data_IF_553491268763
#
_entry.id   IF_553491268763
#
_cell.length_a   1.000
_cell.length_b   1.000
_cell.length_c   1.000
_cell.angle_alpha   90.00
_cell.angle_beta   90.00
_cell.angle_gamma   90.00
#
_symmetry.space_group_name_H-M   'P 1'
#
loop_
_entity.id
_entity.type
_entity.pdbx_description
1 polymer ?
#
# COMPACT_ATOMS: atom_id res chain seq x y z
N UNK A 1 -13.38 -6.38 -26.67
CA UNK A 1 -12.44 -6.35 -25.63
C UNK A 1 -12.08 -4.82 -25.44
N UNK A 2 -12.82 -4.15 -23.83
CA UNK A 2 -12.58 -3.16 -23.51
C UNK A 2 -11.84 -2.37 -23.25
N UNK A 3 -11.01 -2.05 -23.81
CA UNK A 3 -9.59 -1.77 -22.95
C UNK A 3 -9.75 -0.39 -21.94
N UNK A 4 -9.55 -0.83 -20.63
CA UNK A 4 -9.95 0.04 -19.72
C UNK A 4 -8.73 0.24 -19.73
N UNK A 5 -8.43 1.67 -20.16
CA UNK A 5 -7.42 3.05 -20.23
C UNK A 5 -7.63 3.64 -19.22
N UNK A 6 -7.34 3.97 -17.94
CA UNK A 6 -7.17 4.35 -16.77
C UNK A 6 -6.03 5.85 -16.97
N UNK A 7 -6.58 7.13 -17.27
CA UNK A 7 -5.75 8.25 -16.95
C UNK A 7 -4.66 8.31 -16.34
N UNK A 8 -3.95 9.77 -15.91
CA UNK A 8 -2.59 10.00 -15.83
C UNK A 8 -3.42 10.06 -14.09
N UNK A 9 -4.83 10.95 -14.27
CA UNK A 9 -5.48 11.16 -12.96
C UNK A 9 -5.78 10.18 -11.93
N UNK A 10 -6.68 9.13 -12.82
CA UNK A 10 -7.38 7.69 -11.93
C UNK A 10 -5.64 7.30 -11.69
N UNK A 11 -4.76 7.12 -11.91
CA UNK A 11 -3.56 6.23 -11.52
C UNK A 11 -3.05 7.19 -10.53
N UNK A 12 -2.43 8.60 -10.61
CA UNK A 12 -2.09 9.08 -9.22
C UNK A 12 -3.31 9.10 -7.98
N UNK A 13 -4.05 9.33 -8.22
CA UNK A 13 -5.74 9.14 -7.09
C UNK A 13 -5.26 7.38 -6.35
N UNK A 14 -5.10 6.55 -7.25
CA UNK A 14 -5.13 4.83 -6.64
C UNK A 14 -3.96 5.08 -6.05
N UNK A 15 -2.52 5.53 -6.56
CA UNK A 15 -1.36 6.00 -6.04
C UNK A 15 -1.13 6.74 -4.40
N UNK A 16 -1.78 7.73 -4.09
CA UNK A 16 -2.23 7.97 -2.76
C UNK A 16 -3.07 6.76 -2.09
N UNK A 17 -4.03 5.89 -2.71
CA UNK A 17 -5.39 5.84 -1.75
C UNK A 17 -4.26 4.47 -1.50
N UNK A 18 -3.45 3.38 -2.05
CA UNK A 18 -2.91 2.94 -1.69
C UNK A 18 -1.73 2.86 -0.91
N UNK A 19 -0.98 3.81 -0.84
CA UNK A 19 0.15 4.89 0.56
C UNK A 19 -1.01 5.26 1.30
N UNK A 20 -1.88 5.40 1.28
CA UNK A 20 -3.10 5.82 2.89
C UNK A 20 -3.57 4.22 3.30
N UNK A 21 -3.44 3.23 2.31
CA UNK A 21 -3.59 1.68 3.04
C UNK A 21 -2.39 1.35 3.83
N UNK A 22 -1.16 1.56 3.24
CA UNK A 22 -0.26 0.87 3.51
C UNK A 22 0.36 2.07 4.81
N UNK A 23 -0.21 3.30 5.08
CA UNK A 23 0.23 3.96 6.40
C UNK A 23 -0.90 2.91 7.26
N UNK A 24 -2.13 2.68 7.11
CA UNK A 24 -2.68 2.29 7.76
C UNK A 24 -2.49 1.13 8.32
N UNK A 25 -2.05 0.00 7.59
CA UNK A 25 -1.96 -1.25 8.01
C UNK A 25 -0.12 -1.07 8.75
N UNK A 26 0.68 0.01 8.26
CA UNK A 26 1.70 0.09 9.52
C UNK A 26 1.54 0.59 10.61
N UNK A 27 0.59 1.36 10.81
CA UNK A 27 0.07 2.18 12.24
C UNK A 27 -0.76 0.77 13.16
N UNK A 28 -1.75 0.05 12.30
CA UNK A 28 -1.79 -1.17 13.17
C UNK A 28 -1.02 -2.02 13.37
N UNK A 29 -0.19 -2.27 12.81
CA UNK A 29 0.71 -3.38 13.29
C UNK A 29 1.67 -3.08 14.22
N UNK A 30 1.87 -1.81 14.43
CA UNK A 30 2.39 -1.02 15.46
C UNK A 30 1.86 -1.21 16.89
N UNK A 31 0.53 -1.05 16.58
CA UNK A 31 -0.65 -0.64 18.15
C UNK A 31 -0.98 -1.90 18.40
N UNK A 32 -1.42 -3.11 17.99
CA UNK A 32 -1.48 -4.15 18.47
C UNK A 32 -0.95 -4.58 19.44
N UNK A 33 0.84 -4.70 19.13
CA UNK A 33 1.64 -5.22 19.74
C UNK A 33 2.18 -4.25 21.02
N UNK A 34 1.92 -2.96 21.38
CA UNK A 34 2.26 -2.22 22.09
C UNK A 34 1.13 -1.66 23.86
N UNK A 35 0.86 -3.32 23.52
CA UNK A 35 0.11 -3.39 25.06
C UNK A 35 0.64 -5.23 25.74
N UNK A 36 1.86 -5.14 25.37
CA UNK A 36 2.16 -6.57 26.36
C UNK A 36 1.97 -6.43 28.07
N UNK A 37 1.03 -6.37 28.21
CA UNK A 37 0.50 -6.48 29.59
C UNK A 37 0.68 -7.95 30.05
N UNK A 38 1.54 -8.39 31.08
CA UNK A 38 1.67 -9.31 31.32
C UNK A 38 0.50 -10.43 30.89
N UNK A 39 0.54 -11.35 30.00
CA UNK A 39 -0.78 -12.27 29.69
C UNK A 39 -1.09 -12.88 31.43
N UNK A 40 -1.95 -12.85 31.40
CA UNK A 40 -2.71 -13.46 32.64
C UNK A 40 -2.52 -14.88 32.91
N UNK A 41 -2.34 -15.38 32.03
CA UNK A 41 -1.96 -16.96 32.39
C UNK A 41 -0.68 -17.17 31.19
N UNK A 42 0.30 -17.53 31.97
CA UNK A 42 1.68 -18.08 31.11
C UNK A 42 2.10 -18.93 30.11
N UNK A 43 0.67 -20.05 30.32
CA UNK A 43 0.92 -21.37 29.58
C UNK A 43 0.37 -20.94 27.77
N UNK A 44 -0.16 -20.51 27.77
CA UNK A 44 -0.80 -19.10 27.22
C UNK A 44 0.04 -18.28 26.07
N UNK A 45 1.28 -18.20 27.24
CA UNK A 45 1.79 -16.67 27.12
C UNK A 45 2.38 -16.67 25.15
N UNK A 46 3.46 -18.46 25.11
CA UNK A 46 3.96 -18.46 24.05
C UNK A 46 3.26 -18.56 22.54
N UNK A 47 2.20 -19.33 22.60
CA UNK A 47 1.20 -19.14 21.36
C UNK A 47 0.47 -17.99 21.15
N UNK A 48 0.44 -16.77 22.39
CA UNK A 48 -0.12 -15.53 21.93
C UNK A 48 0.78 -14.59 21.43
N UNK A 49 2.44 -14.78 21.76
CA UNK A 49 3.50 -14.22 21.18
C UNK A 49 3.62 -14.32 19.76
N UNK A 50 3.46 -15.49 19.18
CA UNK A 50 3.41 -16.81 18.20
C UNK A 50 2.63 -15.97 17.24
N UNK A 51 1.44 -15.83 17.71
CA UNK A 51 0.68 -15.46 16.85
C UNK A 51 0.43 -13.91 16.49
N UNK A 52 0.94 -13.20 17.78
CA UNK A 52 0.86 -11.96 17.15
C UNK A 52 2.31 -11.50 16.63
N UNK A 53 3.26 -11.94 16.93
CA UNK A 53 4.33 -11.74 15.89
C UNK A 53 3.96 -11.95 14.16
N UNK A 54 3.19 -13.37 14.44
CA UNK A 54 2.82 -13.64 12.79
C UNK A 54 1.83 -12.99 12.60
N UNK A 55 1.11 -11.60 12.97
CA UNK A 55 0.10 -11.20 12.47
C UNK A 55 1.07 -9.44 12.24
N UNK A 56 1.84 -9.55 13.19
CA UNK A 56 2.85 -8.41 12.61
C UNK A 56 3.34 -8.09 11.41
N UNK A 57 3.96 -9.44 11.23
CA UNK A 57 4.54 -9.37 9.77
C UNK A 57 3.80 -9.95 8.72
N UNK A 58 2.73 -10.54 8.82
CA UNK A 58 1.72 -10.11 7.53
C UNK A 58 0.97 -9.07 7.48
N UNK A 59 0.66 -7.82 8.67
CA UNK A 59 0.51 -6.17 8.53
C UNK A 59 1.99 -5.30 7.56
N UNK A 60 3.04 -5.74 8.01
CA UNK A 60 4.21 -5.06 7.43
C UNK A 60 4.59 -5.69 6.25
N UNK A 61 4.24 -6.85 5.78
CA UNK A 61 3.87 -7.59 4.51
C UNK A 61 3.06 -6.82 3.78
N UNK A 62 1.47 -6.81 4.17
CA UNK A 62 0.40 -6.32 3.63
C UNK A 62 1.06 -4.68 3.08
N UNK A 63 1.32 -3.90 4.16
CA UNK A 63 1.80 -2.06 3.87
C UNK A 63 2.85 -2.52 2.70
N UNK A 64 3.89 -2.79 3.01
CA UNK A 64 5.07 -2.92 1.89
C UNK A 64 4.29 -3.13 0.55
N UNK A 65 3.70 -3.88 0.42
CA UNK A 65 2.73 -4.20 -1.15
C UNK A 65 2.17 -3.39 -1.59
N UNK A 66 1.31 -2.85 -0.58
CA UNK A 66 0.35 -1.68 -0.95
C UNK A 66 1.41 -0.08 -1.21
N UNK A 67 2.51 -0.25 -0.80
CA UNK A 67 3.23 0.90 -1.38
C UNK A 67 3.82 0.77 -2.01
N UNK A 68 4.59 -0.47 -2.42
CA UNK A 68 4.85 -0.65 -4.09
C UNK A 68 3.97 -0.83 -5.33
N UNK A 69 2.58 -0.67 -4.85
CA UNK A 69 1.36 -0.75 -5.70
C UNK A 69 1.45 0.64 -5.81
N UNK A 70 1.29 1.47 -4.70
CA UNK A 70 0.80 2.72 -5.01
C UNK A 70 2.33 3.76 -5.57
N UNK A 71 3.21 3.34 -5.21
CA UNK A 71 4.34 4.15 -6.10
C UNK A 71 4.57 3.44 -7.50
N UNK A 72 4.21 2.45 -8.00
CA UNK A 72 4.12 1.99 -9.19
C UNK A 72 2.78 2.82 -9.89
N UNK A 73 1.63 2.96 -9.16
CA UNK A 73 0.52 3.74 -10.11
C UNK A 73 0.68 5.27 -10.46
N UNK A 74 1.96 5.88 -9.29
CA UNK A 74 2.52 7.06 -9.65
C UNK A 74 3.48 7.50 -10.87
N UNK A 75 4.53 6.50 -10.76
CA UNK A 75 5.26 6.00 -11.70
C UNK A 75 4.88 6.07 -13.57
N UNK A 76 3.33 4.92 -13.38
CA UNK A 76 2.28 5.10 -14.95
C UNK A 76 1.43 6.22 -15.20
N UNK A 77 1.33 6.94 -13.51
CA UNK A 77 0.70 8.09 -14.56
C UNK A 77 1.98 9.50 -15.05
N UNK A 78 2.97 9.29 -13.98
CA UNK A 78 3.77 10.20 -14.59
C UNK A 78 4.12 9.87 -16.48
N UNK A 79 4.05 8.50 -16.69
CA UNK A 79 4.53 7.98 -18.15
C UNK A 79 3.13 8.48 -19.10
N UNK A 80 2.26 8.36 -18.12
CA UNK A 80 0.94 8.88 -19.18
C UNK A 80 0.91 9.85 -19.25
N UNK A 81 1.06 11.25 -18.23
CA UNK A 81 1.66 12.36 -18.90
C UNK A 81 2.26 12.95 -19.53
N UNK A 82 3.38 12.31 -19.77
CA UNK A 82 4.46 12.50 -20.57
C UNK A 82 4.45 11.68 -22.10
N UNK A 83 3.09 10.78 -22.25
CA UNK A 83 2.61 10.53 -23.60
C UNK A 83 1.46 11.18 -23.65
N UNK A 84 0.82 11.57 -23.28
CA UNK A 84 -0.52 12.61 -23.66
C UNK A 84 0.44 13.80 -23.98
N UNK A 85 0.94 14.50 -23.55
CA UNK A 85 2.13 15.56 -23.59
C UNK A 85 2.68 15.66 -25.25
N UNK A 86 3.32 14.54 -25.13
CA UNK A 86 3.92 14.03 -26.73
C UNK A 86 3.43 14.22 -27.69
N UNK A 87 1.98 13.94 -27.61
CA UNK A 87 1.03 13.68 -28.44
C UNK A 87 0.13 14.93 -28.71
N UNK A 88 -0.30 15.79 -27.91
CA UNK A 88 -0.88 17.23 -28.02
C UNK A 88 0.04 17.74 -28.58
N UNK A 89 1.75 18.02 -28.68
CA UNK A 89 2.41 18.47 -29.59
C UNK A 89 2.64 17.82 -30.92
N UNK A 90 2.42 16.69 -30.83
CA UNK A 90 2.47 16.30 -32.45
C UNK A 90 1.29 16.86 -33.18
N UNK A 91 0.28 17.06 -33.29
CA UNK A 91 -0.83 17.29 -33.24
C UNK A 91 -0.57 19.18 -34.40
N UNK A 92 0.30 19.68 -33.84
CA UNK A 92 0.43 21.08 -33.90
C UNK A 92 1.81 21.20 -34.80
N UNK A 93 1.50 20.18 -35.78
CA UNK A 93 2.37 19.99 -37.28
C UNK A 93 1.54 19.76 -38.34
#
# INVERSE_FOLDING_TARGET
>A
MTEITIDAGGRDSAGRAFGALADEYSGHGGGWCRGESPLPYEEFAAGYHEVTAGLRAACEGLSSSLDQAGTGQVAMAAINRGTELANSRGWQV
#
